data_IF_928369032017
#
_entry.id   IF_928369032017
#
_cell.length_a   1.000
_cell.length_b   1.000
_cell.length_c   1.000
_cell.angle_alpha   90.00
_cell.angle_beta   90.00
_cell.angle_gamma   90.00
#
_symmetry.space_group_name_H-M   'P 1'
#
loop_
_entity.id
_entity.type
_entity.pdbx_description
1 polymer ?
#
# COMPACT_ATOMS: atom_id res chain seq x y z
N UNK A 1 16.92 13.72 2.54
CA UNK A 1 15.59 12.66 2.26
C UNK A 1 15.68 12.78 0.83
N UNK A 2 15.14 13.88 0.07
CA UNK A 2 14.85 14.34 -1.54
C UNK A 2 16.22 14.15 -2.13
N UNK A 3 17.36 14.31 -1.78
CA UNK A 3 18.65 13.85 -2.07
C UNK A 3 19.02 12.67 -2.33
N UNK A 4 18.51 11.88 -1.17
CA UNK A 4 19.07 10.19 -1.36
C UNK A 4 17.95 9.77 -2.23
N UNK A 5 16.33 9.99 -2.70
CA UNK A 5 15.40 9.82 -3.60
C UNK A 5 16.40 10.08 -4.69
N UNK A 6 16.85 10.88 -5.23
CA UNK A 6 17.54 11.43 -6.23
C UNK A 6 18.48 10.80 -6.55
N UNK A 7 19.61 9.96 -5.42
CA UNK A 7 20.76 9.16 -6.03
C UNK A 7 20.14 7.91 -5.99
N UNK A 8 19.08 7.64 -5.10
CA UNK A 8 18.70 6.13 -5.66
C UNK A 8 18.10 5.80 -7.22
N UNK A 9 17.27 6.72 -7.29
CA UNK A 9 17.02 6.64 -8.77
C UNK A 9 17.81 6.91 -9.91
N UNK A 10 19.08 7.01 -9.54
CA UNK A 10 20.04 7.59 -10.54
C UNK A 10 20.92 6.39 -10.29
N UNK A 11 20.35 5.49 -9.12
CA UNK A 11 21.59 4.02 -9.12
C UNK A 11 20.49 2.79 -9.03
N UNK A 12 19.31 3.81 -9.93
CA UNK A 12 18.11 2.44 -10.14
C UNK A 12 17.94 1.41 -9.07
N UNK A 13 17.68 1.81 -7.97
CA UNK A 13 17.51 1.58 -6.56
C UNK A 13 16.13 1.28 -6.49
N UNK A 14 15.03 0.79 -5.52
CA UNK A 14 13.61 1.49 -5.36
C UNK A 14 13.25 1.82 -4.32
N UNK A 15 12.93 3.00 -4.42
CA UNK A 15 12.32 3.71 -2.86
C UNK A 15 11.09 4.03 -3.07
N UNK A 16 10.06 4.54 -2.16
CA UNK A 16 9.04 5.06 -1.43
C UNK A 16 9.08 6.23 -0.92
N UNK A 17 8.38 7.13 -1.50
CA UNK A 17 8.58 8.78 -1.45
C UNK A 17 7.42 9.08 -0.61
N UNK A 18 6.74 9.72 0.39
CA UNK A 18 5.63 9.68 1.27
C UNK A 18 5.31 11.44 1.74
N UNK A 19 5.11 12.27 0.74
CA UNK A 19 5.10 13.36 0.75
C UNK A 19 3.31 14.05 0.91
N UNK A 20 3.04 14.66 2.48
CA UNK A 20 1.70 14.95 2.33
C UNK A 20 1.51 16.22 2.01
N UNK A 21 1.94 17.18 1.28
CA UNK A 21 1.99 18.30 0.94
C UNK A 21 2.30 18.56 -0.71
N UNK A 22 2.63 17.21 -1.29
CA UNK A 22 2.97 17.25 -2.71
C UNK A 22 4.46 17.94 -3.34
N UNK A 23 4.64 19.40 -2.87
CA UNK A 23 5.65 19.31 -3.23
C UNK A 23 7.33 19.08 -3.63
N UNK A 24 7.39 18.17 -2.87
CA UNK A 24 8.97 17.48 -2.85
C UNK A 24 8.47 16.07 -4.06
N UNK A 25 7.34 15.59 -3.89
CA UNK A 25 7.12 14.55 -5.30
C UNK A 25 7.00 15.18 -6.69
N UNK A 26 6.39 16.34 -6.59
CA UNK A 26 6.70 17.22 -7.95
C UNK A 26 8.11 17.26 -8.71
N UNK A 27 8.61 17.51 -7.76
CA UNK A 27 10.18 17.91 -7.93
C UNK A 27 11.09 16.19 -8.36
N UNK A 28 10.70 15.35 -7.85
CA UNK A 28 10.95 14.19 -7.86
C UNK A 28 10.12 13.60 -9.47
N UNK A 29 9.27 13.94 -9.40
CA UNK A 29 8.75 13.87 -11.03
C UNK A 29 9.11 14.34 -11.82
N UNK A 30 9.56 15.54 -11.81
CA UNK A 30 10.58 16.43 -12.77
C UNK A 30 11.73 15.93 -13.28
N UNK A 31 12.40 15.30 -12.38
CA UNK A 31 13.86 14.52 -12.19
C UNK A 31 13.78 13.30 -13.02
N UNK A 32 12.52 12.80 -12.52
CA UNK A 32 12.44 11.17 -12.67
C UNK A 32 13.04 10.52 -14.30
N UNK A 33 14.13 9.62 -14.23
CA UNK A 33 14.54 8.71 -15.61
C UNK A 33 13.83 8.60 -16.50
N UNK A 34 13.15 9.15 -17.57
CA UNK A 34 11.98 8.36 -18.53
C UNK A 34 12.56 7.10 -18.94
N UNK A 35 13.41 6.09 -18.71
CA UNK A 35 13.77 4.95 -19.26
C UNK A 35 13.49 4.18 -18.13
N UNK A 36 13.17 4.58 -16.95
CA UNK A 36 12.15 4.31 -15.65
C UNK A 36 10.78 3.92 -15.62
N UNK A 37 10.28 4.95 -16.74
CA UNK A 37 8.93 4.98 -16.16
C UNK A 37 8.22 3.89 -15.47
N UNK A 38 7.85 3.46 -16.43
CA UNK A 38 7.40 1.70 -15.99
C UNK A 38 7.55 0.82 -14.82
N UNK A 39 8.40 1.91 -14.47
CA UNK A 39 8.75 1.31 -12.36
C UNK A 39 7.88 2.13 -11.89
N UNK A 40 7.65 3.03 -11.90
CA UNK A 40 7.07 4.54 -11.42
C UNK A 40 5.52 4.15 -10.97
N UNK A 41 5.68 3.69 -9.36
CA UNK A 41 3.88 4.06 -9.00
C UNK A 41 3.38 5.47 -8.46
N UNK A 42 3.13 6.22 -9.39
CA UNK A 42 2.62 7.40 -8.70
C UNK A 42 1.33 7.30 -8.19
N UNK A 43 1.50 7.71 -6.92
CA UNK A 43 0.07 7.48 -5.85
C UNK A 43 -0.93 8.81 -5.52
N UNK A 44 -1.00 9.46 -6.32
CA UNK A 44 -1.68 10.84 -6.10
C UNK A 44 -3.59 10.58 -5.60
N UNK A 45 -3.87 10.90 -4.00
CA UNK A 45 -5.50 10.55 -3.70
C UNK A 45 -6.02 11.92 -3.58
N UNK A 46 -5.43 13.20 -4.61
CA UNK A 46 -6.27 14.46 -5.17
C UNK A 46 -6.60 13.70 -6.63
N UNK A 47 -6.42 13.22 -7.18
CA UNK A 47 -6.75 13.02 -8.42
C UNK A 47 -7.95 11.71 -9.07
N UNK A 48 -8.86 12.82 -8.69
CA UNK A 48 -10.77 12.48 -8.81
C UNK A 48 -10.68 11.89 -10.29
N UNK A 49 -10.22 12.33 -10.83
CA UNK A 49 -10.45 11.70 -12.68
C UNK A 49 -9.58 10.47 -13.02
N UNK A 50 -8.66 10.18 -12.18
CA UNK A 50 -8.20 8.63 -12.43
C UNK A 50 -7.53 7.90 -10.93
N UNK A 51 -8.97 7.86 -10.11
CA UNK A 51 -8.61 7.40 -8.87
C UNK A 51 -7.31 5.88 -8.77
N UNK A 52 -6.40 5.58 -8.19
CA UNK A 52 -6.21 4.22 -8.23
C UNK A 52 -6.24 3.79 -7.38
N UNK A 53 -7.06 2.08 -7.90
CA UNK A 53 -7.42 1.16 -6.92
C UNK A 53 -6.16 0.63 -5.97
N UNK A 54 -7.04 0.35 -4.78
CA UNK A 54 -5.69 -0.30 -4.26
C UNK A 54 -6.57 -1.65 -3.50
N UNK A 55 -6.45 -2.85 -3.74
CA UNK A 55 -6.87 -3.92 -3.02
C UNK A 55 -6.31 -4.42 -1.65
N UNK A 56 -6.06 -3.82 -0.29
CA UNK A 56 -5.36 -4.73 0.59
C UNK A 56 -5.30 -5.72 0.81
N UNK A 57 -5.73 -6.67 0.20
CA UNK A 57 -6.14 -8.42 -0.10
C UNK A 57 -5.16 -9.17 -0.98
N UNK A 58 -5.24 -8.09 -2.35
CA UNK A 58 -4.46 -8.49 -2.98
C UNK A 58 -3.17 -9.34 -2.85
N UNK A 59 -2.81 -10.37 -4.11
CA UNK A 59 -1.55 -10.52 -3.40
C UNK A 59 -1.10 -12.14 -2.90
N UNK A 60 -2.55 -12.62 -1.86
CA UNK A 60 -2.42 -14.19 -1.43
C UNK A 60 -2.47 -14.94 -2.41
N UNK A 61 -1.39 -15.25 -2.89
CA UNK A 61 -1.58 -16.97 -3.98
C UNK A 61 -1.96 -18.25 -2.99
N UNK A 62 -1.38 -18.21 -1.48
CA UNK A 62 -1.52 -19.57 -0.50
C UNK A 62 -1.65 -19.01 0.18
N UNK A 63 -2.39 -20.25 1.26
CA UNK A 63 -3.12 -20.25 2.21
C UNK A 63 -2.37 -19.74 3.59
N UNK A 64 -1.00 -19.76 3.36
CA UNK A 64 -0.09 -18.97 4.27
C UNK A 64 -0.19 -17.41 4.29
N UNK A 65 0.22 -16.91 3.08
CA UNK A 65 0.20 -15.49 2.82
C UNK A 65 -1.15 -14.83 3.00
N UNK A 66 -2.64 -15.79 2.95
CA UNK A 66 -3.68 -15.33 3.17
C UNK A 66 -3.82 -14.88 4.73
N UNK A 67 -3.36 -15.83 5.32
CA UNK A 67 -3.13 -15.87 7.08
C UNK A 67 -1.91 -14.81 7.29
N UNK A 68 -1.04 -14.48 6.61
CA UNK A 68 -0.04 -13.56 7.09
C UNK A 68 -1.14 -11.99 6.51
N UNK A 69 -1.32 -12.18 5.48
CA UNK A 69 -2.20 -10.54 4.77
C UNK A 69 -3.12 -10.35 5.76
N UNK A 70 -3.99 -11.39 6.32
CA UNK A 70 -5.38 -11.16 6.91
C UNK A 70 -4.59 -10.72 8.62
N UNK A 71 -3.99 -11.32 9.24
CA UNK A 71 -3.22 -10.86 10.70
C UNK A 71 -2.31 -9.57 10.31
N UNK A 72 -2.21 -9.08 9.30
CA UNK A 72 -1.32 -7.47 8.69
C UNK A 72 -2.71 -6.95 9.28
N UNK A 73 -3.92 -7.15 8.24
CA UNK A 73 -4.70 -6.29 8.09
C UNK A 73 -5.84 -6.15 9.44
N UNK A 74 -5.51 -7.35 10.41
CA UNK A 74 -6.09 -6.90 11.87
C UNK A 74 -5.08 -6.33 12.73
N UNK A 75 -4.05 -6.42 12.42
CA UNK A 75 -3.22 -5.76 13.40
C UNK A 75 -3.24 -3.99 12.91
N UNK A 76 -3.46 -3.59 11.80
CA UNK A 76 -3.54 -2.58 11.22
C UNK A 76 -4.91 -1.79 12.06
N UNK A 77 -6.18 -2.51 11.93
CA UNK A 77 -7.15 -1.78 12.08
C UNK A 77 -7.42 -1.80 13.58
N UNK A 78 -6.80 -2.66 14.63
CA UNK A 78 -6.11 -2.36 16.33
C UNK A 78 -5.62 -1.98 16.45
N UNK A 79 -4.81 -1.23 15.42
CA UNK A 79 -3.52 0.07 16.10
C UNK A 79 -4.56 1.37 15.49
N UNK A 80 -5.45 1.06 14.51
CA UNK A 80 -5.81 1.82 14.39
C UNK A 80 -7.00 2.62 15.54
N UNK A 81 -7.94 1.87 15.89
CA UNK A 81 -9.03 2.33 16.67
C UNK A 81 -8.75 1.25 18.27
N UNK A 82 -7.79 1.02 18.27
CA UNK A 82 -7.59 0.11 20.13
C UNK A 82 -8.39 -1.21 20.07
N UNK A 83 -8.11 -2.42 20.71
CA UNK A 83 -8.61 -3.30 21.03
C UNK A 83 -9.99 -3.56 22.08
N UNK A 84 -10.27 -2.42 22.57
CA UNK A 84 -11.31 -1.89 23.21
C UNK A 84 -12.77 -1.96 22.19
N UNK A 85 -12.37 -1.11 21.31
CA UNK A 85 -13.35 -1.19 19.43
C UNK A 85 -13.26 -2.31 18.83
N UNK A 86 -11.93 -2.75 18.71
CA UNK A 86 -11.99 -4.03 17.75
C UNK A 86 -11.17 -4.80 18.32
N UNK A 87 -12.28 -5.82 19.07
CA UNK A 87 -12.19 -6.86 19.92
C UNK A 87 -12.16 -8.39 19.73
N UNK A 88 -11.68 -9.13 19.83
CA UNK A 88 -11.68 -10.54 19.56
C UNK A 88 -13.04 -10.73 18.52
N UNK A 89 -14.02 -11.05 19.10
CA UNK A 89 -15.01 -10.78 18.14
C UNK A 89 -15.20 -10.89 17.11
N UNK A 90 -14.90 -9.35 16.60
CA UNK A 90 -14.82 -8.49 15.57
C UNK A 90 -14.00 -8.81 14.98
N UNK A 91 -12.55 -9.13 15.08
CA UNK A 91 -11.32 -9.40 14.90
C UNK A 91 -11.66 -10.98 14.06
N UNK A 92 -12.81 -11.87 14.66
CA UNK A 92 -12.88 -13.55 14.10
C UNK A 92 -13.60 -13.26 13.18
N UNK A 93 -14.50 -11.94 13.17
CA UNK A 93 -15.57 -12.45 11.86
C UNK A 93 -14.67 -11.56 10.54
N UNK A 94 -13.92 -10.90 11.31
CA UNK A 94 -13.21 -9.73 9.86
C UNK A 94 -12.12 -10.58 9.26
N UNK A 95 -11.31 -11.54 10.38
CA UNK A 95 -10.78 -12.84 9.87
C UNK A 95 -11.18 -13.57 8.91
N UNK A 96 -12.53 -14.39 8.88
CA UNK A 96 -13.12 -14.78 7.92
C UNK A 96 -13.81 -14.20 7.11
N UNK A 97 -14.46 -12.91 7.14
CA UNK A 97 -14.56 -12.04 5.65
C UNK A 97 -12.97 -11.89 4.96
N UNK A 98 -12.43 -11.83 5.26
CA UNK A 98 -10.75 -11.42 4.49
C UNK A 98 -11.15 -13.04 3.65
N UNK A 99 -10.51 -14.02 4.50
CA UNK A 99 -10.52 -15.78 3.85
C UNK A 99 -11.37 -15.57 2.40
N UNK A 100 -12.90 -15.48 2.77
CA UNK A 100 -13.80 -15.58 2.03
C UNK A 100 -13.64 -14.84 1.01
N UNK A 101 -13.29 -13.11 0.84
CA UNK A 101 -13.08 -12.34 -0.36
C UNK A 101 -11.93 -12.82 -1.24
N UNK A 102 -10.31 -13.32 -0.36
CA UNK A 102 -9.45 -13.91 -1.02
C UNK A 102 -9.72 -15.31 -1.79
N UNK A 103 -10.83 -15.98 -1.34
CA UNK A 103 -11.04 -17.59 -2.02
C UNK A 103 -12.07 -17.05 -3.15
N UNK A 104 -12.45 -16.32 -3.27
CA UNK A 104 -13.36 -15.82 -4.63
C UNK A 104 -12.48 -15.31 -5.73
N UNK A 105 -12.69 -16.30 -7.00
CA UNK A 105 -12.01 -16.22 -8.39
C UNK A 105 -12.74 -14.91 -8.92
N UNK A 106 -11.85 -13.80 -9.29
CA UNK A 106 -12.19 -12.82 -10.02
C UNK A 106 -13.04 -12.97 -11.28
#
# INVERSE_FOLDING_TARGET
MLTEALEDMKQGNGFCFIDPHGDAVDFIMEHYPKERIDDLIYFDLSNTEYPIAFNPLDGADTEDERDVLTNDMVEMFVSMYGEEIFGPRIQDYFRNACFLLMEQPE
#
